data_IF_855774252306
#
_entry.id   IF_855774252306
#
_cell.length_a   1.000
_cell.length_b   1.000
_cell.length_c   1.000
_cell.angle_alpha   90.00
_cell.angle_beta   90.00
_cell.angle_gamma   90.00
#
_symmetry.space_group_name_H-M   'P 1'
#
loop_
_entity.id
_entity.type
_entity.pdbx_description
1 polymer ?
#
# COMPACT_ATOMS: atom_id res chain seq x y z
N UNK A 1 29.86 52.79 -13.51
CA UNK A 1 29.27 51.37 -13.06
C UNK A 1 29.33 50.52 -11.95
N UNK A 2 28.56 50.43 -11.31
CA UNK A 2 28.36 50.17 -9.71
C UNK A 2 27.31 49.21 -9.84
N UNK A 3 26.75 48.20 -10.71
CA UNK A 3 26.11 46.95 -10.86
C UNK A 3 26.33 46.27 -10.12
N UNK A 4 27.68 45.53 -10.13
CA UNK A 4 28.16 44.17 -10.06
C UNK A 4 27.42 43.90 -8.55
N UNK A 5 27.62 44.21 -7.34
CA UNK A 5 27.43 44.03 -5.95
C UNK A 5 25.90 43.48 -5.94
N UNK A 6 25.13 44.52 -6.72
CA UNK A 6 23.46 44.25 -6.77
C UNK A 6 23.39 43.19 -7.08
N UNK A 7 24.02 42.85 -8.49
CA UNK A 7 23.20 41.22 -9.28
C UNK A 7 23.85 40.56 -8.33
N UNK A 8 25.25 40.49 -7.64
CA UNK A 8 25.20 39.40 -7.15
C UNK A 8 24.90 39.03 -6.10
N UNK A 9 24.37 40.27 -4.80
CA UNK A 9 23.06 39.81 -4.04
C UNK A 9 21.91 39.36 -4.19
N UNK A 10 21.42 39.77 -5.83
CA UNK A 10 20.35 39.68 -6.23
C UNK A 10 20.13 38.45 -6.22
N UNK A 11 21.76 37.23 -7.23
CA UNK A 11 21.54 35.94 -7.38
C UNK A 11 21.93 34.96 -6.22
N UNK A 12 22.60 35.53 -5.03
CA UNK A 12 22.10 35.24 -3.83
C UNK A 12 21.14 34.74 -3.39
N UNK A 13 20.67 36.06 -3.05
CA UNK A 13 19.26 35.67 -2.69
C UNK A 13 18.47 35.07 -3.07
N UNK A 14 18.10 34.78 -4.33
CA UNK A 14 17.31 34.06 -5.27
C UNK A 14 17.89 32.24 -5.61
N UNK A 15 19.00 32.05 -5.02
CA UNK A 15 19.23 30.76 -4.99
C UNK A 15 18.74 29.90 -3.73
N UNK A 16 19.05 31.00 -2.72
CA UNK A 16 18.82 30.80 -1.23
C UNK A 16 17.37 30.28 -1.29
N UNK A 17 16.50 31.17 -1.84
CA UNK A 17 15.31 31.07 -1.39
C UNK A 17 14.28 29.70 -2.40
N UNK A 18 15.44 29.72 -3.29
CA UNK A 18 15.18 28.04 -4.79
C UNK A 18 15.52 26.81 -3.64
N UNK A 19 17.18 27.35 -2.56
CA UNK A 19 17.13 26.04 -1.89
C UNK A 19 16.10 25.78 -0.86
N UNK A 20 15.52 26.96 -0.13
CA UNK A 20 14.61 26.94 0.86
C UNK A 20 12.99 26.18 0.02
N UNK A 21 13.01 26.59 -0.82
CA UNK A 21 11.48 25.91 -1.56
C UNK A 21 11.92 24.32 -2.09
N UNK A 22 13.08 23.84 -2.13
CA UNK A 22 13.39 22.45 -2.58
C UNK A 22 13.70 21.80 -0.63
N UNK A 23 13.93 22.62 0.04
CA UNK A 23 14.09 21.62 1.15
C UNK A 23 12.53 21.61 1.77
N UNK A 24 11.54 22.47 1.74
CA UNK A 24 10.69 22.56 2.52
C UNK A 24 9.55 21.35 1.92
N UNK A 25 9.89 20.83 0.34
CA UNK A 25 8.77 20.30 -0.56
C UNK A 25 9.21 18.92 -0.36
N UNK A 26 10.76 18.78 0.12
CA UNK A 26 11.29 17.73 0.58
C UNK A 26 10.92 16.72 1.98
N UNK A 27 10.86 18.13 2.81
CA UNK A 27 10.37 17.50 4.21
C UNK A 27 8.85 17.48 4.13
N UNK A 28 8.14 17.68 3.03
CA UNK A 28 6.73 17.83 3.05
C UNK A 28 6.72 16.13 2.52
N UNK A 29 7.67 15.68 1.63
CA UNK A 29 7.29 14.45 1.19
C UNK A 29 7.75 13.45 2.29
N UNK A 30 8.79 13.57 2.92
CA UNK A 30 9.44 12.73 3.85
C UNK A 30 7.91 12.61 5.01
N UNK A 31 7.33 13.91 5.04
CA UNK A 31 6.74 13.60 6.31
C UNK A 31 5.14 12.71 5.69
N UNK A 32 4.67 12.80 4.25
CA UNK A 32 3.74 11.94 3.73
C UNK A 32 4.67 10.27 3.72
N UNK A 33 5.67 10.30 3.62
CA UNK A 33 6.23 8.80 3.71
C UNK A 33 6.29 8.18 4.61
N UNK A 34 6.82 9.39 5.68
CA UNK A 34 6.47 8.23 7.10
C UNK A 34 5.07 8.31 7.57
N UNK A 35 3.99 9.35 7.33
CA UNK A 35 2.99 9.00 7.73
C UNK A 35 2.18 8.35 7.02
N UNK A 36 2.34 7.58 5.32
CA UNK A 36 2.18 6.76 4.76
C UNK A 36 2.91 5.07 5.61
N UNK A 37 3.97 5.09 6.04
CA UNK A 37 4.51 3.77 6.52
C UNK A 37 3.85 3.79 7.75
N UNK A 38 3.39 5.03 8.87
CA UNK A 38 3.05 4.74 10.03
C UNK A 38 1.53 3.73 9.78
N UNK A 39 1.06 4.59 8.92
CA UNK A 39 -0.35 3.77 8.62
C UNK A 39 0.01 2.42 7.69
N UNK A 40 0.43 1.93 7.21
CA UNK A 40 0.93 0.70 6.47
C UNK A 40 1.20 0.33 7.47
N UNK A 41 2.29 0.15 8.94
CA UNK A 41 2.24 -0.31 10.15
C UNK A 41 0.92 -0.72 11.00
N UNK A 42 0.46 0.26 11.24
CA UNK A 42 -0.90 0.37 12.31
C UNK A 42 -1.74 -0.62 11.22
N UNK A 43 -2.17 -0.34 10.31
CA UNK A 43 -2.97 -1.86 8.89
C UNK A 43 -2.24 -2.90 9.07
N UNK A 44 -1.17 -3.38 9.03
CA UNK A 44 -0.50 -4.43 9.23
C UNK A 44 -0.85 -5.07 10.44
N UNK A 45 -0.92 -4.67 11.73
CA UNK A 45 -0.97 -4.70 12.94
C UNK A 45 -2.18 -5.25 13.06
N UNK A 46 -3.23 -4.56 12.47
CA UNK A 46 -4.69 -4.67 12.66
C UNK A 46 -4.76 -5.88 12.00
N UNK A 47 -4.71 -5.98 10.59
CA UNK A 47 -4.82 -7.57 9.63
C UNK A 47 -4.17 -8.68 10.40
N UNK A 48 -2.87 -8.80 11.11
CA UNK A 48 -2.02 -9.90 11.80
C UNK A 48 -3.01 -10.07 12.89
N UNK A 49 -3.69 -9.01 14.10
CA UNK A 49 -4.76 -9.03 14.38
C UNK A 49 -5.27 -9.93 14.65
N UNK A 50 -5.96 -9.73 13.44
CA UNK A 50 -7.51 -10.52 12.96
C UNK A 50 -7.13 -11.96 12.59
N UNK A 51 -6.04 -12.27 11.91
CA UNK A 51 -5.16 -13.34 10.87
C UNK A 51 -6.27 -13.25 9.72
N UNK A 52 -6.36 -11.82 8.88
CA UNK A 52 -6.73 -11.49 7.92
C UNK A 52 -8.27 -12.10 7.65
N UNK A 53 -8.88 -12.46 8.88
CA UNK A 53 -10.25 -13.17 8.68
C UNK A 53 -11.59 -11.94 8.34
N UNK A 54 -11.23 -10.71 8.60
CA UNK A 54 -12.25 -9.93 7.78
C UNK A 54 -11.85 -9.66 6.78
N UNK A 55 -10.98 -8.77 6.43
CA UNK A 55 -10.19 -9.19 4.60
C UNK A 55 -11.03 -10.28 4.09
N UNK A 56 -10.82 -11.57 4.61
CA UNK A 56 -11.46 -12.68 3.29
C UNK A 56 -12.70 -12.93 3.81
N UNK A 57 -13.08 -12.67 4.88
CA UNK A 57 -14.90 -12.31 4.72
C UNK A 57 -15.49 -11.67 4.60
N UNK A 58 -15.05 -10.63 3.66
CA UNK A 58 -15.83 -9.90 3.13
C UNK A 58 -15.38 -9.99 1.68
N UNK A 59 -14.15 -10.52 1.50
CA UNK A 59 -13.94 -11.15 -0.25
C UNK A 59 -14.81 -12.43 -0.41
N UNK A 60 -15.00 -13.58 0.53
CA UNK A 60 -16.00 -14.61 0.56
C UNK A 60 -17.31 -14.12 0.31
N UNK A 61 -17.39 -12.60 0.82
CA UNK A 61 -19.11 -12.36 0.80
C UNK A 61 -19.37 -11.29 -0.85
N UNK A 62 -18.63 -11.00 -0.93
CA UNK A 62 -18.57 -10.76 -2.45
C UNK A 62 -18.41 -11.95 -3.59
N UNK A 63 -17.86 -13.23 -3.08
CA UNK A 63 -17.44 -14.62 -4.32
C UNK A 63 -18.54 -14.65 -4.99
N UNK A 64 -19.83 -14.36 -4.40
CA UNK A 64 -21.01 -14.65 -5.69
C UNK A 64 -21.05 -13.35 -6.77
N UNK A 65 -20.90 -12.52 -6.30
CA UNK A 65 -20.75 -11.50 -7.36
C UNK A 65 -19.58 -11.61 -8.33
N UNK A 66 -18.50 -11.24 -7.63
CA UNK A 66 -17.47 -11.60 -8.67
C UNK A 66 -16.69 -12.99 -9.56
N UNK A 67 -17.78 -14.24 -8.65
CA UNK A 67 -17.64 -14.78 -9.67
C UNK A 67 -18.44 -15.45 -10.67
N UNK A 68 -19.96 -15.10 -10.09
CA UNK A 68 -20.77 -15.01 -11.26
C UNK A 68 -21.40 -13.55 -12.73
N UNK A 69 -20.18 -12.63 -12.57
CA UNK A 69 -20.67 -11.57 -13.02
C UNK A 69 -19.45 -11.38 -13.85
N UNK A 70 -18.21 -12.22 -13.82
CA UNK A 70 -17.27 -12.10 -14.83
C UNK A 70 -16.37 -10.73 -14.67
N UNK A 71 -16.70 -9.62 -13.88
CA UNK A 71 -16.36 -8.26 -14.30
C UNK A 71 -16.69 -7.56 -12.91
N UNK A 72 -17.17 -7.83 -11.42
CA UNK A 72 -16.95 -6.79 -10.09
C UNK A 72 -15.66 -6.74 -9.50
N UNK A 73 -14.86 -5.91 -10.10
CA UNK A 73 -13.19 -5.70 -9.34
C UNK A 73 -13.27 -5.46 -8.12
N UNK A 74 -12.61 -6.06 -7.86
CA UNK A 74 -12.49 -5.99 -5.90
C UNK A 74 -11.93 -5.28 -5.39
N UNK A 75 -12.55 -4.37 -4.78
CA UNK A 75 -11.78 -3.40 -4.20
C UNK A 75 -10.38 -3.13 -4.20
N UNK A 76 -9.74 -2.04 -4.74
CA UNK A 76 -8.12 -2.14 -4.77
C UNK A 76 -7.46 -1.98 -3.24
N UNK A 77 -8.42 -1.31 -2.36
CA UNK A 77 -7.87 -1.36 -1.03
C UNK A 77 -8.09 -2.70 -0.45
N UNK A 78 -8.95 -3.71 -0.37
CA UNK A 78 -9.25 -5.35 -0.35
C UNK A 78 -8.50 -6.25 -1.41
N UNK A 79 -8.37 -5.93 -1.96
CA UNK A 79 -6.94 -6.94 -2.96
C UNK A 79 -5.73 -6.62 -2.24
N UNK A 80 -5.49 -5.57 -1.51
CA UNK A 80 -4.04 -4.90 -1.06
C UNK A 80 -4.12 -5.59 0.14
N UNK A 81 -4.83 -5.47 0.96
CA UNK A 81 -5.40 -6.30 2.43
C UNK A 81 -4.76 -7.59 2.20
N UNK A 82 -5.71 -8.68 1.49
CA UNK A 82 -5.11 -9.99 1.29
C UNK A 82 -3.90 -10.23 0.33
N UNK A 83 -3.53 -9.17 -0.76
CA UNK A 83 -2.12 -9.49 -1.19
C UNK A 83 -1.33 -9.37 0.48
N UNK A 84 -1.32 -8.43 1.11
CA UNK A 84 -0.60 -7.99 2.42
C UNK A 84 -0.18 -9.66 3.24
N UNK A 85 -1.44 -9.74 3.47
CA UNK A 85 -1.94 -11.02 4.44
C UNK A 85 -1.38 -12.50 3.82
N UNK A 86 -1.44 -12.51 2.54
CA UNK A 86 -0.34 -13.26 2.32
C UNK A 86 0.57 -13.32 1.83
N UNK A 87 1.25 -12.02 1.43
CA UNK A 87 2.84 -11.92 1.09
C UNK A 87 3.47 -11.92 2.56
N UNK A 88 3.05 -11.58 4.02
CA UNK A 88 3.88 -11.72 5.04
C UNK A 88 3.23 -12.80 5.87
N UNK A 89 2.57 -13.55 5.18
CA UNK A 89 1.93 -14.92 5.86
C UNK A 89 1.65 -14.99 7.23
N UNK A 90 0.69 -13.71 7.39
CA UNK A 90 -0.04 -13.82 8.66
C UNK A 90 -1.31 -14.14 8.81
N UNK A 91 -2.17 -14.54 7.20
CA UNK A 91 -3.56 -15.21 7.44
C UNK A 91 -3.55 -16.60 7.86
N UNK A 92 -4.44 -16.26 9.11
CA UNK A 92 -4.75 -17.39 9.60
C UNK A 92 -5.46 -18.90 8.99
N UNK A 93 -4.84 -20.06 9.65
CA UNK A 93 -5.40 -21.07 8.67
C UNK A 93 -6.72 -21.30 8.28
N UNK A 94 -7.74 -20.83 9.30
CA UNK A 94 -9.65 -20.69 8.92
C UNK A 94 -9.54 -19.77 7.77
N UNK A 95 -8.89 -19.06 7.91
CA UNK A 95 -8.58 -17.95 6.62
C UNK A 95 -8.46 -18.44 5.46
N UNK A 96 -7.42 -19.02 5.64
CA UNK A 96 -6.71 -19.66 4.08
C UNK A 96 -7.58 -20.86 3.59
N UNK A 97 -8.21 -22.01 4.46
CA UNK A 97 -8.63 -22.82 4.01
C UNK A 97 -10.31 -22.60 3.62
N UNK A 98 -10.58 -21.35 3.73
CA UNK A 98 -12.16 -20.21 3.32
C UNK A 98 -11.42 -19.84 1.80
N UNK A 99 -10.37 -19.29 1.72
CA UNK A 99 -9.97 -18.76 0.59
C UNK A 99 -9.63 -19.85 -0.79
N UNK A 100 -9.56 -21.25 -0.43
CA UNK A 100 -9.28 -22.32 -0.68
C UNK A 100 -10.88 -23.00 -1.45
N UNK A 101 -11.34 -22.73 -0.41
CA UNK A 101 -12.53 -23.73 -0.87
C UNK A 101 -13.54 -22.88 -1.21
N UNK A 102 -13.56 -21.38 -1.31
CA UNK A 102 -14.16 -20.30 -2.16
C UNK A 102 -14.03 -20.27 -3.81
N UNK A 103 -12.02 -20.71 -4.32
CA UNK A 103 -11.19 -20.73 -5.06
C UNK A 103 -11.20 -19.54 -5.48
N UNK A 104 -10.98 -18.52 -4.09
CA UNK A 104 -10.85 -17.02 -4.64
C UNK A 104 -9.24 -17.11 -4.06
N UNK A 105 -8.36 -17.34 -3.92
CA UNK A 105 -7.01 -17.89 -3.89
C UNK A 105 -6.37 -17.98 -5.63
N UNK A 106 -7.01 -18.25 -6.80
CA UNK A 106 -6.94 -18.12 -7.85
C UNK A 106 -7.36 -16.63 -8.40
N UNK A 107 -8.00 -15.75 -7.95
CA UNK A 107 -7.87 -14.07 -7.84
C UNK A 107 -6.53 -13.58 -7.77
N UNK A 108 -5.49 -14.39 -6.83
CA UNK A 108 -4.28 -13.55 -6.41
C UNK A 108 -2.95 -14.75 -6.82
N UNK A 109 -2.85 -14.83 -7.94
CA UNK A 109 -1.74 -15.56 -8.81
C UNK A 109 -0.60 -15.45 -8.50
N UNK A 110 -0.34 -14.31 -7.74
CA UNK A 110 1.43 -14.24 -7.05
C UNK A 110 2.01 -15.13 -6.03
N UNK A 111 0.70 -15.99 -5.35
CA UNK A 111 1.10 -17.01 -4.30
C UNK A 111 1.06 -17.92 -4.75
N UNK A 112 0.68 -18.78 -5.55
CA UNK A 112 0.54 -20.12 -6.29
C UNK A 112 2.21 -20.12 -6.62
N UNK A 113 2.59 -19.69 -6.84
CA UNK A 113 4.78 -19.93 -7.31
C UNK A 113 5.24 -20.39 -5.93
N UNK A 114 5.04 -20.49 -4.53
CA UNK A 114 5.56 -20.08 -2.99
C UNK A 114 4.50 -21.67 -2.50
N UNK A 115 3.58 -22.44 -3.27
CA UNK A 115 2.76 -23.23 -2.24
C UNK A 115 4.04 -24.20 -2.65
N UNK A 116 5.13 -25.00 -2.08
CA UNK A 116 5.45 -26.43 -2.17
C UNK A 116 4.38 -27.67 -2.16
N UNK A 117 3.91 -28.09 -3.48
CA UNK A 117 3.69 -29.59 -3.38
C UNK A 117 4.69 -30.26 -2.75
N UNK A 118 4.01 -30.36 -1.57
CA UNK A 118 3.54 -32.08 -0.78
C UNK A 118 3.33 -31.86 0.79
#
# INVERSE_FOLDING_TARGET
MRTGPLVAFLCISATLYLAWGQIAAYRERERIQTANAAERRTRMAELSADGCNGAVASLAAMEHRVLKAGGIEVPEALASDITLCLEENIMSGPSRLQMERTHLIRLFPRETSALPNE
#
